data_IF_260668522570
#
_entry.id   IF_260668522570
#
_cell.length_a   1.000
_cell.length_b   1.000
_cell.length_c   1.000
_cell.angle_alpha   90.00
_cell.angle_beta   90.00
_cell.angle_gamma   90.00
#
_symmetry.space_group_name_H-M   'P 1'
#
loop_
_entity.id
_entity.type
_entity.pdbx_description
1 polymer ?
#
# COMPACT_ATOMS: atom_id res chain seq x y z
N UNK A 1 -21.87 -11.08 9.49
CA UNK A 1 -20.85 -10.75 10.17
C UNK A 1 -19.63 -11.50 9.44
N UNK A 2 -20.28 -12.55 8.33
CA UNK A 2 -19.11 -13.46 7.77
C UNK A 2 -18.81 -12.35 6.51
N UNK A 3 -19.54 -11.49 5.85
CA UNK A 3 -19.03 -10.49 4.70
C UNK A 3 -18.42 -9.78 4.60
N UNK A 4 -18.36 -9.13 6.02
CA UNK A 4 -17.18 -8.40 6.11
C UNK A 4 -15.46 -8.80 6.40
N UNK A 5 -15.81 -9.32 7.32
CA UNK A 5 -14.93 -10.02 7.34
C UNK A 5 -13.38 -10.64 5.56
N UNK A 6 -14.77 -11.32 5.43
CA UNK A 6 -13.99 -12.02 3.93
C UNK A 6 -13.93 -10.44 3.03
N UNK A 7 -14.68 -8.95 2.87
CA UNK A 7 -13.57 -8.01 1.91
C UNK A 7 -12.26 -7.23 2.50
N UNK A 8 -12.02 -7.61 4.08
CA UNK A 8 -11.27 -7.18 4.10
C UNK A 8 -9.73 -8.08 3.87
N UNK A 9 -9.75 -9.43 3.62
CA UNK A 9 -8.74 -10.08 3.39
C UNK A 9 -8.61 -10.57 2.14
N UNK A 10 -9.82 -10.49 1.10
CA UNK A 10 -10.04 -10.60 -0.24
C UNK A 10 -9.87 -9.84 -1.10
N UNK A 11 -8.97 -9.37 -2.00
CA UNK A 11 -8.87 -8.18 -3.31
C UNK A 11 -9.80 -8.91 -4.49
N UNK A 12 -10.34 -8.46 -5.08
CA UNK A 12 -11.11 -8.45 -5.89
C UNK A 12 -10.65 -9.66 -7.19
N UNK A 13 -9.26 -9.08 -7.62
CA UNK A 13 -8.91 -9.95 -8.44
C UNK A 13 -8.77 -11.44 -8.10
N UNK A 14 -7.90 -11.69 -6.95
CA UNK A 14 -7.70 -13.12 -6.01
C UNK A 14 -9.05 -13.72 -5.91
N UNK A 15 -10.35 -13.41 -5.45
CA UNK A 15 -11.49 -13.94 -5.62
C UNK A 15 -12.04 -14.05 -7.29
N UNK A 16 -11.35 -13.39 -8.06
CA UNK A 16 -12.04 -14.45 -9.42
C UNK A 16 -11.16 -15.43 -10.00
N UNK A 17 -9.37 -15.09 -9.42
CA UNK A 17 -9.38 -16.11 -9.61
C UNK A 17 -9.75 -17.53 -9.01
N UNK A 18 -10.20 -17.43 -8.01
CA UNK A 18 -10.77 -18.67 -7.14
C UNK A 18 -12.19 -18.74 -7.06
N UNK A 19 -12.77 -17.95 -7.88
CA UNK A 19 -14.21 -18.41 -8.03
C UNK A 19 -15.03 -19.33 -8.37
N UNK A 20 -14.19 -20.10 -8.75
CA UNK A 20 -15.07 -21.21 -9.67
C UNK A 20 -14.70 -21.98 -8.22
N UNK A 21 -13.65 -22.29 -7.60
CA UNK A 21 -13.40 -23.07 -6.29
C UNK A 21 -14.46 -23.08 -5.53
N UNK A 22 -14.39 -21.30 -5.24
CA UNK A 22 -15.68 -20.68 -4.02
C UNK A 22 -16.99 -21.27 -4.40
N UNK A 23 -17.45 -20.88 -5.76
CA UNK A 23 -18.61 -21.42 -5.69
C UNK A 23 -19.44 -22.78 -5.45
N UNK A 24 -18.26 -24.34 -6.04
CA UNK A 24 -18.12 -25.40 -6.19
C UNK A 24 -18.01 -25.55 -4.28
N UNK A 25 -17.28 -25.17 -3.81
CA UNK A 25 -17.09 -25.31 -2.46
C UNK A 25 -18.63 -24.93 -1.20
N UNK A 26 -19.00 -23.77 -2.12
CA UNK A 26 -20.21 -23.19 -1.54
C UNK A 26 -21.42 -24.03 -1.39
N UNK A 27 -21.56 -24.36 -3.24
CA UNK A 27 -22.72 -25.26 -3.03
C UNK A 27 -22.42 -26.85 -2.40
N UNK A 28 -21.30 -27.26 -2.09
CA UNK A 28 -20.74 -28.59 -1.29
C UNK A 28 -21.54 -28.49 -0.47
N UNK A 29 -21.74 -27.06 0.29
CA UNK A 29 -22.38 -26.70 2.09
C UNK A 29 -24.19 -26.52 1.82
N UNK A 30 -24.53 -26.46 0.79
CA UNK A 30 -26.16 -25.92 0.57
C UNK A 30 -26.41 -27.60 0.08
N UNK A 31 -27.50 -28.06 1.47
CA UNK A 31 -28.03 -29.24 1.45
C UNK A 31 -28.22 -30.69 2.62
N UNK A 32 -28.35 -31.67 2.59
CA UNK A 32 -28.63 -32.50 3.73
C UNK A 32 -27.23 -32.95 3.89
N UNK A 33 -26.34 -33.34 2.94
CA UNK A 33 -25.20 -33.50 3.18
C UNK A 33 -24.16 -32.68 3.11
N UNK A 34 -24.51 -31.87 3.68
CA UNK A 34 -23.31 -30.45 3.53
C UNK A 34 -21.80 -30.46 3.92
N UNK A 35 -21.20 -30.92 2.97
CA UNK A 35 -19.46 -30.98 2.97
C UNK A 35 -18.97 -29.54 3.32
N UNK A 36 -19.14 -29.32 4.72
CA UNK A 36 -18.50 -28.30 5.36
C UNK A 36 -16.65 -28.40 5.57
N UNK A 37 -16.12 -29.66 5.37
CA UNK A 37 -14.85 -30.18 5.66
C UNK A 37 -14.21 -29.56 4.14
N UNK A 38 -14.74 -29.48 3.07
CA UNK A 38 -14.22 -28.97 1.89
C UNK A 38 -14.13 -27.71 1.68
N UNK A 39 -15.16 -27.01 2.25
CA UNK A 39 -15.59 -25.66 2.20
C UNK A 39 -14.05 -24.90 3.17
N UNK A 40 -14.35 -25.47 4.10
CA UNK A 40 -13.22 -24.75 5.14
C UNK A 40 -11.86 -24.79 4.99
N UNK A 41 -11.67 -26.69 4.28
CA UNK A 41 -10.18 -26.73 4.14
C UNK A 41 -9.97 -25.23 2.77
N UNK A 42 -10.79 -25.41 1.77
CA UNK A 42 -10.71 -24.27 0.60
C UNK A 42 -10.81 -23.03 1.32
N UNK A 43 -11.21 -22.35 2.49
CA UNK A 43 -10.80 -21.25 3.29
C UNK A 43 -9.59 -21.00 3.74
N UNK A 44 -9.18 -22.31 4.38
CA UNK A 44 -8.25 -21.98 5.71
C UNK A 44 -6.86 -21.74 3.93
N UNK A 45 -6.98 -22.58 3.27
CA UNK A 45 -5.89 -22.58 2.43
C UNK A 45 -5.75 -21.34 1.59
N UNK A 46 -7.09 -20.58 1.06
CA UNK A 46 -6.88 -19.35 0.28
C UNK A 46 -6.75 -17.68 1.27
N UNK A 47 -7.03 -18.22 2.70
CA UNK A 47 -6.75 -17.35 3.53
C UNK A 47 -5.10 -17.72 3.83
N UNK A 48 -4.27 -18.18 4.08
CA UNK A 48 -3.23 -18.46 4.00
C UNK A 48 -2.18 -17.92 2.97
N UNK A 49 -2.52 -18.09 1.31
CA UNK A 49 -2.36 -17.57 0.26
C UNK A 49 -2.19 -16.31 0.43
N UNK A 50 -3.14 -15.71 0.59
CA UNK A 50 -3.43 -14.35 0.80
C UNK A 50 -2.53 -13.56 1.77
N UNK A 51 -2.69 -14.13 3.19
CA UNK A 51 -1.60 -13.52 3.92
C UNK A 51 -0.27 -13.66 3.70
N UNK A 52 -0.15 -14.71 2.83
CA UNK A 52 1.49 -14.86 2.19
C UNK A 52 1.87 -13.50 0.98
N UNK A 53 0.85 -13.84 0.24
CA UNK A 53 1.06 -12.70 -0.52
C UNK A 53 1.08 -11.03 -0.16
N UNK A 54 0.42 -10.36 0.85
CA UNK A 54 -0.08 -9.34 1.81
C UNK A 54 1.53 -9.06 2.36
N UNK A 55 1.62 -10.39 3.13
CA UNK A 55 3.24 -10.33 3.84
C UNK A 55 4.78 -10.24 3.06
N UNK A 56 4.11 -10.63 1.97
CA UNK A 56 5.26 -10.43 0.29
C UNK A 56 5.41 -8.58 0.10
N UNK A 57 4.08 -8.42 0.11
CA UNK A 57 3.61 -6.49 -0.38
C UNK A 57 4.62 -5.76 0.59
N UNK A 58 4.29 -6.39 1.92
CA UNK A 58 4.37 -5.71 2.87
C UNK A 58 5.99 -5.04 2.84
N UNK A 59 6.73 -6.54 3.06
CA UNK A 59 8.38 -6.83 2.87
C UNK A 59 8.79 -5.83 2.19
N UNK A 60 8.52 -5.89 0.87
CA UNK A 60 8.38 -4.92 -0.26
C UNK A 60 8.90 -3.77 -0.12
N UNK A 61 7.76 -3.42 0.73
CA UNK A 61 7.19 -1.99 1.07
C UNK A 61 8.31 -1.56 2.22
N UNK A 62 8.76 -2.31 3.29
CA UNK A 62 9.32 -2.22 4.10
C UNK A 62 10.83 -1.90 3.75
N UNK A 63 11.26 -2.66 2.37
CA UNK A 63 12.88 -2.70 1.87
C UNK A 63 12.79 -1.03 0.70
N UNK A 64 11.62 -1.03 0.28
CA UNK A 64 11.73 0.18 -0.14
C UNK A 64 11.92 1.28 0.48
N UNK A 65 10.96 1.64 1.68
CA UNK A 65 11.36 2.66 2.72
C UNK A 65 13.05 3.10 3.31
N UNK A 66 13.10 1.57 3.85
CA UNK A 66 14.46 1.18 4.20
C UNK A 66 16.07 1.68 3.40
N UNK A 67 15.90 1.44 2.09
CA UNK A 67 16.31 1.93 1.14
C UNK A 67 16.63 3.55 0.79
N UNK A 68 15.51 3.69 0.65
CA UNK A 68 15.08 5.21 0.52
C UNK A 68 15.75 6.10 1.63
N UNK A 69 15.42 6.12 2.62
CA UNK A 69 16.36 6.42 4.31
C UNK A 69 17.71 6.48 3.97
N UNK A 70 18.62 5.30 3.69
CA UNK A 70 19.60 4.89 3.88
C UNK A 70 20.56 5.87 2.30
N UNK A 71 19.79 5.83 1.57
CA UNK A 71 20.38 6.77 0.32
C UNK A 71 20.16 8.26 0.44
N UNK A 72 19.26 8.82 0.84
CA UNK A 72 18.82 10.13 1.61
C UNK A 72 19.94 10.52 2.82
N UNK A 73 20.46 9.70 4.03
CA UNK A 73 21.54 9.36 4.91
C UNK A 73 22.69 9.94 4.51
N UNK A 74 22.84 8.93 3.26
CA UNK A 74 24.90 9.10 2.34
C UNK A 74 24.58 9.95 1.94
N UNK A 75 23.42 10.64 1.38
CA UNK A 75 23.67 12.15 0.47
C UNK A 75 23.86 13.22 0.75
N UNK A 76 23.62 12.85 2.59
CA UNK A 76 23.63 14.47 3.44
C UNK A 76 22.12 15.09 3.74
N UNK A 77 20.79 14.55 3.08
CA UNK A 77 19.66 14.76 3.13
C UNK A 77 18.78 14.67 4.23
N UNK A 78 19.50 14.15 5.64
CA UNK A 78 19.18 13.44 6.83
C UNK A 78 17.95 13.92 7.12
N UNK A 79 17.33 15.42 7.55
CA UNK A 79 16.57 16.21 6.98
C UNK A 79 15.22 15.85 6.36
N UNK A 80 15.30 15.53 5.48
CA UNK A 80 14.41 14.84 4.21
C UNK A 80 13.80 13.22 4.37
N UNK A 81 14.04 12.76 5.51
CA UNK A 81 13.60 11.38 5.54
C UNK A 81 12.87 11.15 5.97
N UNK A 82 11.96 12.34 6.92
CA UNK A 82 10.50 12.12 7.68
C UNK A 82 9.94 12.79 6.64
N UNK A 83 10.05 13.17 5.36
CA UNK A 83 9.48 13.38 4.52
C UNK A 83 8.92 12.13 3.52
N UNK A 84 9.84 11.68 3.01
CA UNK A 84 9.99 10.26 3.09
C UNK A 84 9.35 9.25 3.18
N UNK A 85 9.45 9.52 4.57
CA UNK A 85 8.12 7.88 5.27
C UNK A 85 7.43 8.93 5.58
N UNK A 86 6.90 9.95 5.40
CA UNK A 86 5.15 10.67 5.67
C UNK A 86 4.43 10.06 4.51
N UNK A 87 5.06 9.98 2.92
CA UNK A 87 4.98 9.57 1.67
C UNK A 87 4.43 8.12 1.64
N UNK A 88 4.86 7.09 2.55
CA UNK A 88 4.10 5.95 2.75
C UNK A 88 2.89 5.88 3.66
N UNK A 89 2.60 6.66 4.54
CA UNK A 89 1.22 6.80 5.07
C UNK A 89 -0.07 7.75 4.10
N UNK A 90 0.53 8.81 3.12
CA UNK A 90 0.50 9.55 2.49
C UNK A 90 0.64 9.02 1.03
N UNK A 91 0.06 8.36 -0.08
CA UNK A 91 0.56 8.34 -1.54
C UNK A 91 0.51 9.57 -2.17
N UNK A 92 -0.97 10.49 -1.91
CA UNK A 92 -0.70 11.57 -2.41
C UNK A 92 -0.89 12.64 -1.19
N UNK A 93 0.33 13.45 -1.14
CA UNK A 93 0.64 14.73 -0.44
C UNK A 93 0.97 15.87 -0.62
N UNK A 94 0.51 16.57 -0.01
CA UNK A 94 0.45 18.69 -0.92
C UNK A 94 1.61 18.97 0.51
N UNK A 95 2.36 20.14 -0.11
CA UNK A 95 3.22 20.67 0.79
C UNK A 95 2.10 21.13 1.94
N UNK A 96 1.23 21.61 2.21
CA UNK A 96 0.09 21.98 3.45
C UNK A 96 -0.21 21.08 4.09
N UNK A 97 -0.49 19.92 3.75
CA UNK A 97 -1.01 18.85 4.48
C UNK A 97 0.44 18.17 5.42
N UNK A 98 1.36 18.07 4.22
CA UNK A 98 2.94 17.53 5.10
C UNK A 98 3.43 18.56 5.89
N UNK A 99 3.32 20.19 5.64
CA UNK A 99 3.45 21.05 6.80
C UNK A 99 2.64 21.04 7.92
N UNK A 100 1.71 20.75 8.23
CA UNK A 100 0.21 20.16 9.15
C UNK A 100 1.06 19.22 9.73
N UNK A 101 1.00 17.95 9.31
CA UNK A 101 1.67 16.72 9.96
C UNK A 101 2.66 16.93 10.68
N UNK A 102 4.00 17.53 10.12
CA UNK A 102 5.24 17.56 10.59
C UNK A 102 5.76 18.90 11.61
N UNK A 103 4.88 19.58 11.66
CA UNK A 103 4.36 20.78 12.39
C UNK A 103 5.84 21.95 11.71
N UNK A 104 5.53 21.90 10.73
CA UNK A 104 6.50 22.69 10.17
C UNK A 104 5.55 24.31 9.17
N UNK A 105 6.85 24.61 8.71
CA UNK A 105 5.89 26.11 7.52
C UNK A 105 5.68 24.94 6.35
N UNK A 106 5.08 25.69 5.00
CA UNK A 106 4.64 25.22 4.04
C UNK A 106 5.53 25.23 2.96
N UNK A 107 6.46 26.10 3.19
CA UNK A 107 7.53 26.39 2.15
C UNK A 107 9.06 25.72 3.03
N UNK A 108 8.86 24.94 4.12
CA UNK A 108 10.32 24.53 4.91
C UNK A 108 9.67 22.88 4.53
N UNK A 109 8.38 22.44 4.20
CA UNK A 109 7.56 21.48 3.61
C UNK A 109 7.93 20.90 1.97
N UNK A 110 7.62 22.35 1.28
CA UNK A 110 7.85 22.20 -0.30
C UNK A 110 9.52 21.91 -0.40
N UNK A 111 10.40 22.61 0.17
CA UNK A 111 11.77 22.48 0.37
C UNK A 111 12.42 21.02 -0.09
N UNK A 112 12.08 20.14 1.29
CA UNK A 112 12.12 19.05 1.27
C UNK A 112 11.47 18.28 0.70
N UNK A 113 9.60 18.35 -0.29
CA UNK A 113 9.60 17.44 -0.97
C UNK A 113 10.03 17.79 -2.55
N UNK A 114 10.65 18.74 -2.58
CA UNK A 114 10.87 19.28 -4.26
C UNK A 114 12.34 18.68 -4.06
N UNK A 115 13.17 18.67 -3.22
CA UNK A 115 14.29 17.63 -2.54
C UNK A 115 14.30 15.79 -3.55
N UNK A 116 12.90 15.70 -2.50
CA UNK A 116 12.56 14.64 -3.07
C UNK A 116 12.17 13.49 -4.62
N UNK A 117 11.44 15.20 -5.27
CA UNK A 117 11.16 15.05 -6.64
C UNK A 117 12.71 15.38 -7.19
N UNK A 118 13.56 16.00 -7.39
CA UNK A 118 14.78 16.50 -7.94
C UNK A 118 15.84 15.29 -7.88
N UNK A 119 15.73 14.50 -6.88
CA UNK A 119 16.23 13.07 -6.39
C UNK A 119 15.24 11.86 -6.94
N UNK A 120 14.34 12.23 -7.75
CA UNK A 120 13.48 11.41 -8.74
C UNK A 120 12.44 10.01 -7.84
N UNK A 121 12.68 10.35 -6.44
CA UNK A 121 12.24 9.19 -5.35
C UNK A 121 10.69 9.88 -5.62
N UNK A 122 10.27 11.36 -5.33
CA UNK A 122 8.71 11.32 -5.56
C UNK A 122 8.33 12.14 -7.20
N UNK A 123 7.52 12.35 -7.36
CA UNK A 123 6.69 12.81 -8.93
C UNK A 123 5.87 14.30 -8.39
N UNK A 124 5.79 14.94 -9.13
CA UNK A 124 4.63 16.04 -9.26
C UNK A 124 4.55 16.48 -10.41
N UNK A 125 3.05 16.44 -10.78
CA UNK A 125 2.55 17.04 -11.87
C UNK A 125 3.55 18.89 -12.24
N UNK A 126 3.99 18.76 -13.21
CA UNK A 126 4.81 19.99 -13.08
C UNK A 126 3.74 21.15 -13.65
N UNK A 127 2.96 21.32 -14.49
CA UNK A 127 1.80 21.54 -15.11
C UNK A 127 1.35 22.22 -13.88
N UNK A 128 1.05 21.73 -12.61
CA UNK A 128 -0.04 22.53 -11.81
C UNK A 128 1.16 23.17 -10.57
N UNK A 129 0.55 24.93 -10.80
CA UNK A 129 1.65 25.78 -10.19
C UNK A 129 1.29 25.82 -8.48
N UNK A 130 -0.31 25.84 -8.44
CA UNK A 130 -0.39 25.98 -6.95
C UNK A 130 -1.25 24.60 -6.28
N UNK A 131 -1.17 24.39 -5.25
CA UNK A 131 -1.44 22.73 -4.65
C UNK A 131 -0.80 22.09 -5.09
N UNK A 132 0.45 22.01 -5.69
CA UNK A 132 1.35 20.60 -5.99
C UNK A 132 0.61 19.37 -4.68
N UNK A 133 0.71 17.97 -5.71
CA UNK A 133 0.74 16.95 -5.17
C UNK A 133 1.93 16.20 -5.53
N UNK A 134 2.51 15.37 -4.69
CA UNK A 134 3.38 14.74 -4.78
C UNK A 134 3.19 13.36 -4.65
N UNK A 135 3.68 12.75 -5.35
CA UNK A 135 3.11 11.05 -5.38
C UNK A 135 4.21 9.95 -5.18
N UNK A 136 4.15 9.10 -4.73
CA UNK A 136 5.18 7.91 -4.78
C UNK A 136 4.82 7.05 -5.79
N UNK A 137 5.29 7.13 -6.66
CA UNK A 137 5.60 6.09 -7.57
C UNK A 137 5.37 4.63 -7.45
N UNK A 138 6.94 4.70 -6.78
CA UNK A 138 7.24 3.26 -6.36
C UNK A 138 6.72 2.34 -5.46
N UNK A 139 5.93 3.36 -4.39
CA UNK A 139 5.12 2.53 -3.06
C UNK A 139 3.84 2.30 -4.29
N UNK A 140 3.72 2.97 -4.86
CA UNK A 140 1.90 3.03 -6.02
C UNK A 140 2.45 1.35 -6.32
N UNK A 141 3.46 0.99 -7.26
CA UNK A 141 4.07 -0.32 -7.75
C UNK A 141 3.53 -0.88 -7.31
N UNK A 142 4.27 -1.19 -5.78
CA UNK A 142 4.16 -2.58 -4.50
C UNK A 142 2.62 -2.67 -3.91
N UNK A 143 1.77 -1.88 -3.75
CA UNK A 143 0.37 -1.74 -3.49
C UNK A 143 -0.41 -2.32 -4.59
N UNK A 144 -0.20 -2.10 -6.00
CA UNK A 144 -1.36 -2.59 -7.15
C UNK A 144 -0.91 -3.96 -7.55
#
# INVERSE_FOLDING_TARGET
MIKHAFCLVWSDEELEKEKIRYYNALNGVRGKNADWFTWLDFFLEASNRMAENQLGKLEKIDQLAKEGCQFLSEEGFKSTIQYWLLSFSNLYISAKEAAEMLNVTPSTARKHLNILTNLKMLHVDKQIQRNRIYINYDLLREID
#
